data_IF_332613146755
#
_entry.id   IF_332613146755
#
_cell.length_a   1.000
_cell.length_b   1.000
_cell.length_c   1.000
_cell.angle_alpha   90.00
_cell.angle_beta   90.00
_cell.angle_gamma   90.00
#
_symmetry.space_group_name_H-M   'P 1'
#
loop_
_entity.id
_entity.type
_entity.pdbx_description
1 polymer ?
#
# COMPACT_ATOMS: atom_id res chain seq x y z
N UNK A 1 -7.74 -35.24 1.84
CA UNK A 1 -8.30 -33.62 1.62
C UNK A 1 -8.59 -33.18 2.41
N UNK A 2 -7.78 -31.83 2.63
CA UNK A 2 -8.19 -30.86 4.15
C UNK A 2 -9.72 -30.64 4.44
N UNK A 3 -10.40 -30.75 3.54
CA UNK A 3 -12.26 -31.23 4.19
C UNK A 3 -12.28 -32.03 4.62
N UNK A 4 -12.07 -33.35 4.36
CA UNK A 4 -12.03 -34.82 4.73
C UNK A 4 -11.32 -34.76 6.36
N UNK A 5 -10.27 -33.96 6.13
CA UNK A 5 -9.44 -34.27 7.33
C UNK A 5 -10.42 -33.33 8.60
N UNK A 6 -10.42 -31.99 8.39
CA UNK A 6 -11.59 -31.28 9.28
C UNK A 6 -12.84 -32.18 9.64
N UNK A 7 -13.75 -32.34 9.02
CA UNK A 7 -14.56 -33.28 8.68
C UNK A 7 -14.97 -34.37 9.69
N UNK A 8 -13.06 -35.07 9.81
CA UNK A 8 -12.80 -36.46 10.64
C UNK A 8 -12.72 -35.96 12.07
N UNK A 9 -12.24 -34.91 12.29
CA UNK A 9 -11.84 -34.09 13.44
C UNK A 9 -10.40 -34.33 13.41
N UNK A 10 -9.64 -34.78 12.46
CA UNK A 10 -8.30 -34.60 12.37
C UNK A 10 -7.78 -33.64 12.51
N UNK A 11 -8.24 -32.24 12.28
CA UNK A 11 -7.57 -31.26 12.36
C UNK A 11 -8.47 -30.50 13.24
N UNK A 12 -7.16 -29.67 13.90
CA UNK A 12 -8.22 -28.40 15.05
C UNK A 12 -8.49 -27.49 14.30
N UNK A 13 -9.68 -26.34 15.16
CA UNK A 13 -10.15 -25.28 14.61
C UNK A 13 -8.86 -24.55 14.32
N UNK A 14 -7.77 -24.37 15.20
CA UNK A 14 -6.24 -23.69 15.33
C UNK A 14 -6.00 -23.80 13.79
N UNK A 15 -5.40 -25.07 13.75
CA UNK A 15 -4.74 -25.49 12.46
C UNK A 15 -5.78 -25.02 11.13
N UNK A 16 -6.81 -25.09 11.06
CA UNK A 16 -7.79 -24.51 10.16
C UNK A 16 -7.52 -22.98 9.98
N UNK A 17 -7.60 -21.86 11.55
CA UNK A 17 -7.60 -20.51 11.01
C UNK A 17 -6.33 -20.20 10.67
N UNK A 18 -5.31 -20.90 11.42
CA UNK A 18 -3.85 -20.61 10.46
C UNK A 18 -3.70 -20.69 9.39
N UNK A 19 -3.79 -21.87 8.77
CA UNK A 19 -4.06 -22.51 7.66
C UNK A 19 -4.58 -20.87 6.45
N UNK A 20 -6.49 -20.91 6.88
CA UNK A 20 -7.17 -19.62 5.95
C UNK A 20 -5.88 -18.36 6.07
N UNK A 21 -5.65 -17.63 7.60
CA UNK A 21 -4.96 -16.79 7.62
C UNK A 21 -3.97 -16.41 6.55
N UNK A 22 -2.40 -17.74 6.69
CA UNK A 22 -1.81 -17.33 5.83
C UNK A 22 -1.88 -17.36 4.21
N UNK A 23 -3.07 -18.27 4.09
CA UNK A 23 -3.04 -18.41 2.46
C UNK A 23 -3.94 -16.74 2.42
N UNK A 24 -4.49 -16.12 2.98
CA UNK A 24 -5.74 -14.96 2.97
C UNK A 24 -4.18 -14.01 2.92
N UNK A 25 -3.83 -13.70 3.57
CA UNK A 25 -2.12 -13.03 3.52
C UNK A 25 -1.33 -13.06 2.57
N UNK A 26 -0.92 -14.69 1.39
CA UNK A 26 -0.30 -14.15 0.59
C UNK A 26 -1.56 -14.14 -0.52
N UNK A 27 -2.77 -13.97 -0.96
CA UNK A 27 -3.74 -13.19 -1.49
C UNK A 27 -3.88 -11.96 -1.58
N UNK A 28 -3.52 -11.09 -0.20
CA UNK A 28 -3.36 -9.91 -0.07
C UNK A 28 -1.65 -9.07 -1.04
N UNK A 29 -1.07 -9.98 -0.57
CA UNK A 29 -0.18 -9.65 -0.87
C UNK A 29 0.00 -9.70 -2.64
N UNK A 30 -0.61 -10.80 -3.35
CA UNK A 30 -0.55 -10.70 -5.01
C UNK A 30 -1.47 -9.24 -4.99
N UNK A 31 -2.60 -9.00 -4.33
CA UNK A 31 -3.63 -8.02 -5.26
C UNK A 31 -2.80 -6.92 -4.78
N UNK A 32 -1.86 -7.03 -3.81
CA UNK A 32 -1.37 -5.69 -3.55
C UNK A 32 -0.59 -5.51 -4.70
N UNK A 33 0.32 -6.42 -5.28
CA UNK A 33 1.19 -6.24 -6.11
C UNK A 33 0.45 -5.62 -7.35
N UNK A 34 -0.44 -6.22 -7.84
CA UNK A 34 -1.47 -6.03 -8.87
C UNK A 34 -2.02 -4.03 -8.88
N UNK A 35 -2.26 -3.70 -7.81
CA UNK A 35 -2.98 -2.79 -7.59
C UNK A 35 -1.69 -1.25 -7.41
N UNK A 36 -0.40 -1.60 -7.13
CA UNK A 36 0.41 -1.06 -7.39
C UNK A 36 0.96 -0.80 -9.17
N UNK A 37 0.93 -2.04 -9.33
CA UNK A 37 0.91 -1.62 -11.21
C UNK A 37 -0.17 -0.78 -11.95
N UNK A 38 -1.49 -1.20 -11.37
CA UNK A 38 -2.56 -0.35 -11.96
C UNK A 38 -2.29 1.37 -11.58
N UNK A 39 -1.99 1.63 -9.86
CA UNK A 39 -1.42 2.92 -9.88
C UNK A 39 -0.60 3.84 -10.53
N UNK A 40 1.06 2.67 -10.63
CA UNK A 40 1.60 3.28 -11.27
C UNK A 40 1.65 3.57 -12.90
N UNK A 41 0.35 2.51 -13.67
CA UNK A 41 -0.05 2.66 -15.05
C UNK A 41 -1.01 3.90 -14.90
N UNK A 42 -1.58 4.59 -14.30
CA UNK A 42 -2.70 5.70 -13.50
C UNK A 42 -1.62 6.88 -13.81
N UNK A 43 -0.54 6.79 -13.12
CA UNK A 43 0.22 7.97 -12.74
C UNK A 43 0.73 8.58 -14.39
N UNK A 44 1.82 7.19 -14.89
CA UNK A 44 1.83 7.36 -15.98
C UNK A 44 1.10 8.29 -17.36
N UNK A 45 -0.47 7.49 -17.33
CA UNK A 45 -0.84 8.18 -18.64
C UNK A 45 -1.66 8.84 -18.02
N UNK A 46 -1.51 9.79 -17.05
CA UNK A 46 -2.14 11.18 -16.32
C UNK A 46 -1.26 11.84 -16.92
N UNK A 47 0.13 11.76 -16.45
CA UNK A 47 1.48 12.59 -16.82
C UNK A 47 1.71 12.60 -18.71
N UNK A 48 1.66 11.34 -19.34
CA UNK A 48 1.20 11.81 -20.83
C UNK A 48 0.28 12.82 -20.94
N UNK A 49 -0.92 12.44 -20.73
CA UNK A 49 -1.83 13.19 -20.97
C UNK A 49 -1.74 14.85 -20.67
N UNK A 50 -1.00 15.22 -19.39
CA UNK A 50 -0.57 16.66 -19.08
C UNK A 50 0.41 17.42 -20.07
N UNK A 51 1.45 16.50 -20.17
CA UNK A 51 2.19 16.58 -21.34
C UNK A 51 1.97 16.95 -22.69
N UNK A 52 1.23 16.07 -22.91
CA UNK A 52 0.48 16.27 -24.09
C UNK A 52 0.24 17.91 -24.19
N UNK A 53 -0.90 18.11 -23.45
CA UNK A 53 -1.89 19.57 -23.35
C UNK A 53 -0.52 20.84 -23.30
N UNK A 54 -0.03 20.31 -22.24
CA UNK A 54 0.95 21.34 -22.25
C UNK A 54 2.05 21.81 -23.48
N UNK A 55 2.30 20.50 -24.32
CA UNK A 55 3.04 20.85 -25.86
C UNK A 55 2.47 21.43 -26.66
N UNK A 56 0.59 21.75 -26.65
CA UNK A 56 0.11 22.37 -27.72
C UNK A 56 -0.51 21.08 -28.69
N UNK A 57 -0.13 20.20 -28.34
CA UNK A 57 -0.88 19.08 -29.74
C UNK A 57 -1.93 18.93 -29.03
N UNK A 58 -3.14 18.71 -29.65
CA UNK A 58 -4.14 18.94 -28.99
C UNK A 58 -4.90 17.89 -28.57
N UNK A 59 -6.26 18.35 -28.06
CA UNK A 59 -6.65 17.08 -26.77
C UNK A 59 -6.10 15.63 -27.46
N UNK A 60 -6.19 15.05 -26.45
CA UNK A 60 -5.82 13.42 -26.27
C UNK A 60 -6.91 12.89 -27.72
N UNK A 61 -6.55 11.40 -27.77
CA UNK A 61 -7.31 11.23 -28.54
C UNK A 61 -9.14 10.26 -27.85
N UNK A 62 -10.04 10.30 -28.54
CA UNK A 62 -11.03 9.54 -27.64
C UNK A 62 -10.62 8.20 -27.15
N UNK A 63 -9.88 7.19 -27.76
CA UNK A 63 -9.48 6.23 -27.48
C UNK A 63 -8.28 6.13 -26.31
N UNK A 64 -7.69 7.06 -25.71
CA UNK A 64 -6.68 7.50 -25.19
C UNK A 64 -7.58 7.62 -23.53
N UNK A 65 -8.92 8.69 -23.56
CA UNK A 65 -9.53 8.98 -22.55
C UNK A 65 -10.34 8.01 -22.13
N UNK A 66 -10.91 6.84 -23.02
CA UNK A 66 -11.23 5.54 -22.98
C UNK A 66 -10.73 4.47 -22.45
N UNK A 67 -9.03 4.54 -22.12
CA UNK A 67 -8.10 3.67 -21.75
C UNK A 67 -7.85 4.07 -20.07
N UNK A 68 -7.66 5.71 -20.72
CA UNK A 68 -7.40 6.12 -18.78
C UNK A 68 -8.54 5.61 -18.23
N UNK A 69 -9.83 6.11 -18.54
CA UNK A 69 -10.94 5.69 -17.78
C UNK A 69 -11.19 4.16 -17.35
N UNK A 70 -10.68 3.51 -18.37
CA UNK A 70 -10.53 1.81 -17.60
C UNK A 70 -9.87 1.30 -17.07
N UNK A 71 -8.73 1.71 -16.51
CA UNK A 71 -6.89 1.77 -15.87
C UNK A 71 -8.14 2.41 -14.41
N UNK A 72 -8.53 3.42 -14.38
CA UNK A 72 -8.90 4.49 -13.24
C UNK A 72 -10.36 3.67 -12.65
N UNK A 73 -11.40 2.87 -13.74
CA UNK A 73 -12.37 2.35 -13.19
C UNK A 73 -11.86 1.04 -12.44
N UNK A 74 -11.55 0.59 -11.66
CA UNK A 74 -11.44 -0.30 -11.16
C UNK A 74 -12.40 -0.80 -10.68
N UNK A 75 -12.83 -2.32 -11.54
CA UNK A 75 -14.09 -2.78 -11.36
C UNK A 75 -13.90 -3.76 -10.36
N UNK A 76 -13.23 -3.80 -8.84
CA UNK A 76 -13.78 -4.43 -7.47
C UNK A 76 -13.80 -3.50 -6.69
N UNK A 77 -15.03 -3.35 -6.15
CA UNK A 77 -14.99 -3.04 -5.15
C UNK A 77 -14.21 -3.26 -3.95
N UNK A 78 -12.63 -2.65 -3.88
CA UNK A 78 -12.09 -3.06 -2.62
C UNK A 78 -12.71 -2.91 -1.32
N UNK A 79 -12.46 -3.73 -0.35
CA UNK A 79 -12.65 -3.33 0.88
C UNK A 79 -11.86 -1.79 1.47
N UNK A 80 -12.51 -1.00 1.55
CA UNK A 80 -12.00 1.14 2.12
C UNK A 80 -10.61 0.44 2.59
N UNK A 81 -9.69 0.76 2.14
CA UNK A 81 -8.61 1.44 3.07
C UNK A 81 -8.19 0.89 4.59
N UNK A 82 -9.41 1.53 4.77
CA UNK A 82 -9.59 1.49 6.44
C UNK A 82 -10.17 0.18 6.98
N UNK A 83 -10.74 -0.70 6.30
CA UNK A 83 -10.86 -2.01 6.79
C UNK A 83 -10.20 -3.24 6.78
N UNK A 84 -8.87 -2.87 5.59
CA UNK A 84 -7.50 -3.64 5.88
C UNK A 84 -6.95 -2.97 7.03
N UNK A 85 -6.78 -1.38 6.83
CA UNK A 85 -5.67 -0.93 7.90
C UNK A 85 -6.60 -0.88 9.07
N UNK A 86 -7.83 -1.26 9.51
CA UNK A 86 -8.48 -2.02 10.76
C UNK A 86 -8.28 -3.29 11.08
N UNK A 87 -8.56 -4.13 10.30
CA UNK A 87 -7.94 -5.16 10.30
C UNK A 87 -6.60 -5.81 10.41
N UNK A 88 -5.55 -5.14 10.08
CA UNK A 88 -4.20 -4.85 10.34
C UNK A 88 -3.89 -4.42 12.14
N UNK A 89 -4.64 -3.40 11.97
CA UNK A 89 -4.88 -2.76 13.27
C UNK A 89 -5.00 -3.64 14.67
N UNK A 90 -6.15 -4.63 13.99
CA UNK A 90 -6.43 -5.71 15.32
C UNK A 90 -5.80 -6.71 15.60
N UNK A 91 -5.03 -7.23 13.99
CA UNK A 91 -3.89 -8.11 14.01
C UNK A 91 -2.63 -8.23 14.27
N UNK A 92 -2.24 -7.11 14.38
CA UNK A 92 -0.85 -6.78 14.45
C UNK A 92 -1.49 -5.91 16.23
N UNK A 93 -0.75 -5.92 17.26
CA UNK A 93 -0.24 -5.56 18.60
C UNK A 93 0.41 -4.18 18.21
N UNK A 94 0.02 -3.54 16.87
CA UNK A 94 0.66 -2.42 16.25
C UNK A 94 0.32 -1.25 16.67
N UNK A 95 1.67 -0.23 17.22
CA UNK A 95 1.34 1.21 17.93
C UNK A 95 0.60 2.04 16.96
N UNK A 96 -0.17 1.35 15.58
CA UNK A 96 -0.33 2.34 14.89
C UNK A 96 -2.19 2.35 14.69
N UNK A 97 -2.75 1.79 16.00
CA UNK A 97 -4.03 1.94 16.45
C UNK A 97 -4.06 3.06 17.43
N UNK A 98 -2.62 3.28 18.19
CA UNK A 98 -2.66 4.51 18.74
C UNK A 98 -3.13 6.17 18.68
N UNK A 99 -3.69 6.75 19.30
CA UNK A 99 -3.78 8.23 19.00
C UNK A 99 -2.66 8.68 18.50
N UNK A 100 -1.15 8.30 18.47
CA UNK A 100 -0.15 8.77 18.17
C UNK A 100 0.11 8.06 16.34
N UNK A 101 -0.59 7.12 16.12
CA UNK A 101 -0.53 6.16 14.87
C UNK A 101 -1.55 7.46 14.40
N UNK A 102 -2.45 7.60 14.34
CA UNK A 102 -3.80 7.85 13.73
C UNK A 102 -3.02 9.42 13.59
N UNK A 103 -2.35 10.37 14.32
CA UNK A 103 -1.51 11.64 14.06
C UNK A 103 -0.71 11.00 12.95
N UNK A 104 0.05 10.69 12.47
CA UNK A 104 1.15 10.43 11.91
C UNK A 104 0.31 9.85 10.65
N UNK A 105 -0.49 9.01 10.64
CA UNK A 105 -1.27 8.64 9.51
C UNK A 105 -2.02 9.72 8.73
N UNK A 106 -2.44 10.56 9.54
CA UNK A 106 -2.82 11.98 9.00
C UNK A 106 -2.06 12.88 8.67
N UNK A 107 -1.37 13.24 8.52
CA UNK A 107 -0.18 14.28 8.13
C UNK A 107 0.57 13.28 6.51
N UNK A 108 0.51 12.23 6.58
CA UNK A 108 0.40 11.75 5.36
C UNK A 108 -0.63 11.63 4.87
N UNK A 109 -1.94 11.79 4.75
CA UNK A 109 -3.49 11.34 4.49
C UNK A 109 -3.28 12.42 3.05
N UNK A 110 -3.36 12.29 1.52
CA UNK A 110 -3.86 12.78 0.65
C UNK A 110 -2.35 13.14 -0.11
N UNK A 111 -1.25 12.47 0.15
CA UNK A 111 0.10 12.72 -0.44
C UNK A 111 0.33 12.00 -1.55
N UNK A 112 0.88 12.61 -2.71
CA UNK A 112 0.65 11.89 -4.11
C UNK A 112 2.15 10.88 -3.91
N UNK A 113 2.05 9.81 -4.22
CA UNK A 113 2.84 8.59 -3.90
C UNK A 113 3.19 7.73 -5.13
N UNK A 114 4.36 7.61 -5.34
CA UNK A 114 4.49 6.48 -6.28
C UNK A 114 6.00 5.42 -5.36
N UNK A 115 4.90 3.95 -5.50
CA UNK A 115 5.00 2.73 -5.10
C UNK A 115 5.73 1.73 -6.23
N UNK A 116 6.65 1.22 -6.01
CA UNK A 116 7.62 0.33 -6.77
C UNK A 116 8.15 -0.92 -5.57
N UNK A 117 8.25 -2.36 -6.57
CA UNK A 117 9.10 -3.23 -6.28
C UNK A 117 10.37 -2.96 -6.43
N UNK A 118 11.42 -3.30 -5.91
CA UNK A 118 12.91 -3.43 -6.43
C UNK A 118 13.15 -4.53 -5.02
N UNK A 119 14.48 -5.64 -5.67
CA UNK A 119 14.93 -6.32 -4.67
C UNK A 119 14.19 -6.80 -3.58
N UNK A 120 13.06 -7.19 -4.08
CA UNK A 120 12.09 -7.84 -2.67
C UNK A 120 12.14 -6.98 -2.02
N UNK A 121 11.95 -5.59 -1.85
CA UNK A 121 11.15 -4.82 -0.90
C UNK A 121 10.37 -3.46 -1.84
N UNK A 122 9.49 -2.91 -1.31
CA UNK A 122 8.49 -2.30 -1.88
C UNK A 122 9.45 -0.63 -1.34
N UNK A 123 9.50 0.20 -2.18
CA UNK A 123 9.70 1.21 -2.01
C UNK A 123 9.10 2.63 -2.37
N UNK A 124 8.92 3.61 -1.40
CA UNK A 124 7.36 4.41 -1.48
C UNK A 124 8.15 5.52 -1.84
N UNK A 125 7.81 6.52 -2.42
CA UNK A 125 8.40 7.64 -2.16
C UNK A 125 7.04 8.90 -2.34
N UNK A 126 7.28 9.51 -1.50
CA UNK A 126 6.08 10.18 -1.13
C UNK A 126 6.44 11.43 -1.44
N UNK A 127 5.83 12.27 -2.46
CA UNK A 127 6.28 13.33 -3.13
C UNK A 127 5.67 14.57 -2.50
N UNK A 128 7.01 15.44 -1.54
CA UNK A 128 6.78 16.38 -0.92
C UNK A 128 7.65 17.29 -0.52
N UNK A 129 7.70 17.98 -0.57
CA UNK A 129 9.22 19.15 0.34
C UNK A 129 8.86 19.60 1.82
N UNK A 130 7.16 19.43 2.16
CA UNK A 130 7.18 19.41 3.52
C UNK A 130 7.79 18.64 4.46
N UNK A 131 8.67 19.17 5.62
CA UNK A 131 9.43 18.67 6.67
C UNK A 131 8.77 18.17 7.76
N UNK A 132 7.20 18.34 7.55
CA UNK A 132 6.17 17.34 8.73
C UNK A 132 5.87 16.34 8.17
N UNK A 133 5.39 16.26 6.23
CA UNK A 133 5.24 15.05 5.77
C UNK A 133 6.70 13.98 6.39
N UNK A 134 8.24 14.54 5.72
CA UNK A 134 9.21 13.53 6.31
C UNK A 134 9.15 13.31 8.04
N UNK A 135 9.22 14.10 8.67
CA UNK A 135 8.60 13.84 10.09
C UNK A 135 7.66 13.13 10.49
N UNK A 136 6.73 12.64 9.75
CA UNK A 136 5.95 11.21 10.16
C UNK A 136 5.97 10.46 9.36
N UNK A 137 6.75 10.59 7.79
CA UNK A 137 7.00 9.21 7.40
C UNK A 137 8.74 8.28 8.92
N UNK A 138 9.34 9.07 9.16
CA UNK A 138 10.69 8.89 10.18
C UNK A 138 9.33 8.31 11.54
N UNK A 139 8.87 8.81 11.84
CA UNK A 139 7.61 8.84 12.58
C UNK A 139 7.10 6.60 12.75
N UNK A 140 6.33 7.02 11.58
CA UNK A 140 6.21 5.56 11.32
C UNK A 140 6.93 4.63 11.10
N UNK A 141 8.09 4.76 10.46
CA UNK A 141 9.18 4.04 10.15
C UNK A 141 10.02 3.25 11.96
N UNK A 142 9.98 4.44 12.68
CA UNK A 142 10.48 3.96 13.72
C UNK A 142 9.30 3.20 14.54
N UNK A 143 7.94 4.05 14.85
CA UNK A 143 7.05 3.21 15.41
C UNK A 143 6.67 1.27 14.80
N UNK A 144 6.71 1.12 14.10
CA UNK A 144 7.22 -0.05 13.20
C UNK A 144 8.47 -1.04 13.33
N UNK A 145 9.21 -0.34 13.92
CA UNK A 145 10.50 -0.83 14.59
C UNK A 145 10.56 -1.78 15.48
N UNK A 146 9.18 -1.56 16.39
CA UNK A 146 9.11 -2.07 17.62
C UNK A 146 7.96 -3.05 17.48
N UNK A 147 7.09 -3.60 16.63
CA UNK A 147 6.15 -3.93 16.44
C UNK A 147 6.89 -5.24 15.96
N UNK A 148 6.63 -6.78 17.11
CA UNK A 148 7.26 -8.00 16.82
C UNK A 148 6.85 -8.87 15.60
N UNK A 149 5.57 -8.63 14.86
CA UNK A 149 5.06 -8.70 13.60
C UNK A 149 5.83 -8.65 12.47
N UNK A 150 6.42 -7.80 12.16
CA UNK A 150 8.09 -7.18 11.80
C UNK A 150 9.67 -7.32 11.77
N UNK A 151 9.87 -8.26 11.88
CA UNK A 151 11.12 -8.49 12.34
C UNK A 151 12.37 -8.44 11.46
N UNK A 152 12.44 -7.82 10.64
CA UNK A 152 13.72 -7.41 9.83
C UNK A 152 12.67 -6.11 8.88
N UNK A 153 12.30 -5.80 9.34
CA UNK A 153 12.49 -3.79 8.74
C UNK A 153 13.75 -3.29 8.99
N UNK A 154 14.36 -2.65 7.52
CA UNK A 154 15.21 -1.51 7.30
C UNK A 154 14.42 -0.68 6.86
N UNK A 155 13.69 0.40 7.17
CA UNK A 155 13.10 1.86 6.82
C UNK A 155 14.27 2.57 6.70
N UNK A 156 14.96 2.77 5.40
CA UNK A 156 15.93 4.14 4.89
C UNK A 156 14.96 4.91 4.00
N UNK A 157 14.64 6.59 5.08
CA UNK A 157 14.35 7.40 4.65
C UNK A 157 15.41 8.23 3.70
N UNK A 158 15.34 8.05 2.48
CA UNK A 158 16.02 8.48 1.49
C UNK A 158 15.51 9.96 1.19
N UNK A 159 16.25 10.95 1.06
CA UNK A 159 15.66 12.58 0.51
C UNK A 159 15.96 12.85 -0.70
N UNK A 160 15.38 12.82 -1.84
CA UNK A 160 16.07 13.47 -3.00
C UNK A 160 15.22 14.71 -3.36
N UNK A 161 15.28 15.27 -4.66
CA UNK A 161 15.07 16.53 -5.15
C UNK A 161 13.42 16.28 -5.46
N UNK A 162 12.58 14.97 -5.08
CA UNK A 162 11.05 15.03 -5.42
C UNK A 162 10.58 14.60 -4.34
N UNK A 163 11.12 14.18 -2.91
CA UNK A 163 10.64 13.89 -2.12
C UNK A 163 11.16 13.06 -1.06
N UNK A 164 10.48 12.06 -0.36
CA UNK A 164 10.48 11.16 1.12
C UNK A 164 10.28 9.60 0.27
N UNK A 165 11.75 8.50 0.77
CA UNK A 165 11.51 7.73 -0.11
C UNK A 165 11.55 6.95 1.79
N UNK A 166 10.56 6.01 1.87
CA UNK A 166 10.49 4.81 2.28
C UNK A 166 10.95 3.28 1.85
N UNK A 167 11.93 2.63 1.81
CA UNK A 167 12.19 1.09 2.13
C UNK A 167 11.59 0.57 2.75
N UNK A 168 10.83 -0.59 2.55
CA UNK A 168 10.28 -1.54 3.15
C UNK A 168 10.30 -3.06 2.61
N UNK A 169 11.09 -3.65 3.73
CA UNK A 169 11.43 -5.23 3.42
C UNK A 169 10.47 -6.50 4.34
N UNK A 170 10.38 -7.38 3.75
CA UNK A 170 10.07 -8.44 4.75
C UNK A 170 8.30 -9.25 4.36
N UNK A 171 8.50 -10.48 4.93
CA UNK A 171 7.14 -10.69 4.59
C UNK A 171 5.85 -10.80 4.74
N UNK A 172 5.35 -9.32 5.13
CA UNK A 172 4.60 -8.52 5.55
C UNK A 172 4.73 -6.99 4.90
N UNK A 173 5.87 -6.23 4.47
CA UNK A 173 6.42 -5.19 3.73
C UNK A 173 4.46 -4.83 2.52
N UNK A 174 3.95 -5.78 2.29
CA UNK A 174 3.00 -5.18 1.00
C UNK A 174 2.08 -4.39 1.98
N UNK A 175 1.93 -4.51 3.11
CA UNK A 175 1.15 -3.90 3.96
C UNK A 175 0.78 -2.03 3.88
N UNK A 176 2.33 -1.93 3.99
CA UNK A 176 2.97 -0.59 3.86
C UNK A 176 1.85 -0.09 2.54
N UNK A 177 2.81 -0.47 1.58
CA UNK A 177 1.76 -0.20 0.26
C UNK A 177 0.66 -0.25 -0.03
N UNK A 178 -0.02 -1.00 0.70
CA UNK A 178 -1.74 -1.00 0.71
C UNK A 178 -2.44 0.31 1.50
N UNK A 179 -1.19 0.31 2.51
CA UNK A 179 -1.58 1.75 3.48
C UNK A 179 -1.36 3.04 2.69
N UNK A 180 0.15 2.79 1.78
CA UNK A 180 0.04 4.27 1.15
C UNK A 180 -0.93 4.65 0.52
N UNK A 181 -1.18 3.49 -0.66
CA UNK A 181 -2.23 3.33 -1.68
C UNK A 181 -3.57 3.88 -1.10
N UNK A 182 -4.02 3.68 -0.24
CA UNK A 182 -5.01 3.85 0.60
C UNK A 182 -5.23 5.01 1.28
N UNK A 183 -3.94 5.99 1.58
CA UNK A 183 -3.71 6.97 2.36
C UNK A 183 -4.22 8.34 1.17
N UNK A 184 -3.41 7.77 -0.15
CA UNK A 184 -3.65 8.66 -1.05
C UNK A 184 -5.16 8.83 -1.65
N UNK A 185 -5.60 7.96 -1.63
CA UNK A 185 -7.63 8.22 -2.44
C UNK A 185 -8.50 8.60 -1.31
N UNK A 186 -8.23 8.81 -0.68
CA UNK A 186 -9.07 9.37 0.66
C UNK A 186 -9.01 11.51 0.80
N UNK A 187 -9.49 11.81 0.01
CA UNK A 187 -9.22 13.17 -0.33
C UNK A 187 -11.13 13.27 -0.83
#
# INVERSE_FOLDING_TARGET
TFLIAWESGNLSDETVITTAESRYMFLEQQITDLLIQQHELELFLQDLEQRQQQQGHGAASAAFDTMLARVCANPLPHPPANSLLSWLMEHTDCVLNSSAGHAILKELRGQHVHIWQENGAYNILVVSQETAVGTALQALAQLESRCEAHTHHTSELVYNDEGFQLVVQGENAFIFARLFLALEQNI
#
